data_IF_009115713859
#
_entry.id   IF_009115713859
#
_cell.length_a   1.000
_cell.length_b   1.000
_cell.length_c   1.000
_cell.angle_alpha   90.00
_cell.angle_beta   90.00
_cell.angle_gamma   90.00
#
_symmetry.space_group_name_H-M   'P 1'
#
loop_
_entity.id
_entity.type
_entity.pdbx_description
1 polymer ?
#
# COMPACT_ATOMS: atom_id res chain seq x y z
N UNK A 1 46.46 8.35 50.73
CA UNK A 1 45.72 9.62 50.51
C UNK A 1 45.17 10.15 49.39
N UNK A 2 46.20 9.52 48.11
CA UNK A 2 46.29 9.44 46.83
C UNK A 2 44.79 8.79 46.20
N UNK A 3 44.59 7.59 46.73
CA UNK A 3 43.10 6.98 46.25
C UNK A 3 41.90 7.92 46.38
N UNK A 4 41.72 8.59 47.91
CA UNK A 4 40.76 9.14 48.67
C UNK A 4 40.62 10.23 47.55
N UNK A 5 41.16 11.34 46.74
CA UNK A 5 41.76 11.97 45.69
C UNK A 5 40.90 11.46 44.78
N UNK A 6 41.58 10.50 43.90
CA UNK A 6 40.85 9.99 42.86
C UNK A 6 40.24 9.67 42.85
N UNK A 7 39.19 9.15 43.75
CA UNK A 7 37.81 8.76 44.39
C UNK A 7 36.87 9.80 44.28
N UNK A 8 37.43 10.88 44.57
CA UNK A 8 36.77 12.32 44.67
C UNK A 8 36.74 12.96 43.47
N UNK A 9 37.85 12.39 42.48
CA UNK A 9 38.11 13.44 41.03
C UNK A 9 37.12 12.53 40.68
N UNK A 10 36.60 11.36 40.57
CA UNK A 10 35.88 10.51 39.25
C UNK A 10 34.63 10.73 39.91
N UNK A 11 34.18 10.45 41.45
CA UNK A 11 32.85 11.49 41.40
C UNK A 11 32.61 12.82 41.18
N UNK A 12 33.34 13.66 40.98
CA UNK A 12 33.28 15.03 40.64
C UNK A 12 33.11 14.69 38.60
N UNK A 13 33.81 14.45 38.11
CA UNK A 13 33.86 14.15 37.11
C UNK A 13 32.17 13.44 36.74
N UNK A 14 32.04 12.63 36.98
CA UNK A 14 30.54 11.56 37.08
C UNK A 14 29.01 12.54 37.08
N UNK A 15 29.78 13.55 38.06
CA UNK A 15 28.19 14.51 37.97
C UNK A 15 27.99 15.66 37.56
N UNK A 16 28.77 15.84 36.42
CA UNK A 16 29.48 16.95 35.25
C UNK A 16 28.53 16.38 34.38
N UNK A 17 28.11 15.42 34.09
CA UNK A 17 27.40 14.86 32.46
C UNK A 17 26.07 15.05 32.24
N UNK A 18 25.06 15.32 33.11
CA UNK A 18 23.91 14.86 32.92
C UNK A 18 23.58 15.97 32.11
N UNK A 19 22.90 15.08 30.92
CA UNK A 19 22.33 16.01 29.81
C UNK A 19 20.85 16.07 30.34
N UNK A 20 20.77 17.62 30.67
CA UNK A 20 19.38 17.70 31.04
C UNK A 20 18.51 17.99 29.91
N UNK A 21 17.42 17.40 29.68
CA UNK A 21 16.31 16.88 28.94
C UNK A 21 15.34 17.99 29.22
N UNK A 22 14.95 19.00 28.70
CA UNK A 22 14.00 20.15 29.04
C UNK A 22 12.92 19.42 28.47
N UNK A 23 11.78 19.93 29.54
CA UNK A 23 10.29 19.95 29.63
C UNK A 23 9.67 21.02 29.12
N UNK A 24 8.78 21.07 28.06
CA UNK A 24 8.51 22.29 27.22
C UNK A 24 6.52 21.86 27.79
N UNK A 25 5.91 22.59 28.00
CA UNK A 25 4.62 22.80 28.25
C UNK A 25 4.01 23.82 27.51
N UNK A 26 3.17 23.30 26.37
CA UNK A 26 2.82 24.67 25.73
C UNK A 26 0.96 24.59 25.26
N UNK A 27 0.83 25.13 24.53
CA UNK A 27 -0.86 25.37 23.83
C UNK A 27 -0.38 26.07 22.51
N UNK A 28 -0.95 25.16 21.56
CA UNK A 28 -1.49 25.75 20.24
C UNK A 28 -2.43 26.05 20.22
N UNK A 29 -3.14 26.98 19.21
CA UNK A 29 -3.96 28.09 18.88
C UNK A 29 -4.31 28.54 17.73
N UNK A 30 -5.56 28.67 16.99
CA UNK A 30 -5.79 29.47 16.03
C UNK A 30 -5.46 30.66 16.12
N UNK A 31 -4.65 31.39 15.05
CA UNK A 31 -4.43 32.93 15.49
C UNK A 31 -5.05 34.10 14.97
N UNK A 32 -6.38 33.35 14.98
CA UNK A 32 -7.94 34.65 14.81
C UNK A 32 -8.55 34.29 15.79
N UNK A 33 -8.95 33.06 15.70
CA UNK A 33 -9.74 32.66 17.10
C UNK A 33 -9.62 32.53 18.08
N UNK A 34 -8.11 32.38 18.55
CA UNK A 34 -7.61 32.02 19.88
C UNK A 34 -8.20 30.86 20.48
N UNK A 35 -8.94 29.61 19.42
CA UNK A 35 -9.20 28.68 20.07
C UNK A 35 -8.26 27.45 19.91
N UNK A 36 -8.17 26.52 21.01
CA UNK A 36 -7.17 25.17 21.25
C UNK A 36 -7.31 24.17 19.80
N UNK A 37 -5.98 24.35 19.14
CA UNK A 37 -5.89 23.22 17.95
C UNK A 37 -6.02 22.08 18.52
N UNK A 38 -7.22 20.81 18.62
CA UNK A 38 -6.42 19.57 18.69
C UNK A 38 -5.62 19.20 18.13
N UNK A 39 -5.07 17.97 18.29
CA UNK A 39 -3.88 17.02 17.54
C UNK A 39 -3.49 17.61 16.53
N UNK A 40 -3.10 18.68 16.66
CA UNK A 40 -1.62 19.48 16.39
C UNK A 40 -0.25 18.48 16.80
N UNK A 41 0.64 18.46 15.84
CA UNK A 41 2.00 17.70 16.09
C UNK A 41 2.82 18.53 15.74
N UNK A 42 3.83 18.47 16.64
CA UNK A 42 5.06 18.72 17.56
C UNK A 42 6.32 18.07 16.99
N UNK A 43 7.01 18.40 16.13
CA UNK A 43 7.96 17.50 16.07
C UNK A 43 9.49 18.25 15.96
N UNK A 44 10.42 17.70 16.39
CA UNK A 44 11.89 18.34 16.68
C UNK A 44 12.66 17.90 15.60
N UNK A 45 13.04 19.38 15.06
CA UNK A 45 13.60 18.86 13.43
C UNK A 45 14.78 18.05 13.43
N UNK A 46 14.81 16.90 12.06
CA UNK A 46 15.69 16.09 11.94
C UNK A 46 15.77 14.43 12.77
N UNK A 47 14.84 14.44 13.68
CA UNK A 47 14.24 13.67 14.59
C UNK A 47 12.81 13.16 14.11
N UNK A 48 12.74 11.85 14.62
CA UNK A 48 11.35 11.45 14.92
C UNK A 48 11.01 11.59 16.40
N UNK A 49 11.09 12.40 17.21
CA UNK A 49 10.71 12.93 18.72
C UNK A 49 10.02 13.93 18.30
N UNK A 50 8.82 13.65 18.71
CA UNK A 50 7.41 14.63 18.25
C UNK A 50 6.66 14.47 19.06
N UNK A 51 5.38 15.57 19.67
CA UNK A 51 4.80 14.70 20.68
C UNK A 51 2.88 15.26 19.87
N UNK A 52 1.64 15.13 20.40
CA UNK A 52 0.49 15.62 20.20
C UNK A 52 -0.13 16.26 20.40
N UNK A 53 -1.33 17.77 20.54
CA UNK A 53 -1.45 18.54 21.08
C UNK A 53 -3.22 17.80 22.12
N UNK A 54 -3.64 17.79 22.77
CA UNK A 54 -4.64 17.17 23.36
C UNK A 54 -5.63 17.75 22.56
N UNK A 55 -7.07 17.91 23.47
CA UNK A 55 -8.18 18.13 22.91
C UNK A 55 -8.76 19.75 23.36
N UNK A 56 -7.50 20.62 24.30
CA UNK A 56 -7.66 21.55 23.86
C UNK A 56 -6.36 22.29 23.66
N UNK A 57 -5.34 22.14 22.96
CA UNK A 57 -4.42 22.15 22.22
C UNK A 57 -3.55 22.13 23.35
N UNK A 58 -3.40 21.94 23.94
CA UNK A 58 -2.29 21.65 25.29
C UNK A 58 -1.24 20.80 25.10
N UNK A 59 0.05 20.82 24.37
CA UNK A 59 1.05 19.40 24.57
C UNK A 59 2.13 19.88 25.73
N UNK A 60 3.05 18.02 25.91
CA UNK A 60 4.25 18.35 26.60
C UNK A 60 5.04 17.47 25.63
N UNK A 61 6.24 18.07 25.73
CA UNK A 61 7.60 17.81 24.77
C UNK A 61 8.74 17.60 25.28
N UNK A 62 9.65 16.29 25.07
CA UNK A 62 10.88 16.42 26.36
C UNK A 62 11.86 17.25 24.96
N UNK A 63 12.76 18.15 25.14
CA UNK A 63 14.16 17.94 24.17
C UNK A 63 14.94 18.06 24.58
N UNK A 64 15.99 17.98 23.83
CA UNK A 64 17.44 17.83 24.00
C UNK A 64 17.90 19.53 24.88
N UNK A 65 17.43 20.40 23.91
CA UNK A 65 18.02 22.03 24.39
C UNK A 65 16.70 22.72 24.13
N UNK A 66 16.71 24.31 24.93
CA UNK A 66 15.69 24.77 24.02
C UNK A 66 16.23 25.87 22.37
N UNK A 67 17.52 25.13 22.45
CA UNK A 67 17.58 25.98 21.20
C UNK A 67 17.42 24.76 19.79
N UNK A 68 16.78 23.75 20.09
CA UNK A 68 16.09 22.63 19.29
C UNK A 68 15.17 23.39 17.93
N UNK A 69 14.94 23.22 16.73
CA UNK A 69 14.16 24.03 16.14
C UNK A 69 12.61 22.60 16.21
N UNK A 70 11.34 23.35 16.26
CA UNK A 70 9.85 22.67 16.37
C UNK A 70 9.69 22.97 15.00
N UNK A 71 8.75 22.11 14.88
CA UNK A 71 7.81 21.57 13.56
C UNK A 71 6.73 21.30 13.59
N UNK A 72 5.72 22.64 13.49
CA UNK A 72 4.13 22.38 14.08
C UNK A 72 3.20 22.35 12.84
N UNK A 73 2.48 21.65 12.61
CA UNK A 73 1.32 21.28 11.58
C UNK A 73 0.12 20.82 12.32
N UNK A 74 -0.73 21.30 11.85
CA UNK A 74 -2.24 21.02 12.30
C UNK A 74 -2.87 21.65 10.61
N UNK A 75 -3.98 20.24 10.46
CA UNK A 75 -4.78 19.91 8.92
C UNK A 75 -5.52 21.55 9.00
N UNK A 76 -5.49 21.98 8.07
CA UNK A 76 -6.14 23.75 7.18
C UNK A 76 -4.78 24.49 7.79
N UNK A 77 -3.68 24.34 8.24
CA UNK A 77 -3.06 25.21 8.99
C UNK A 77 -1.74 25.34 8.41
N UNK A 78 -1.16 26.38 7.91
CA UNK A 78 -0.11 26.53 7.51
C UNK A 78 1.20 25.92 8.55
N UNK A 79 2.07 25.18 8.04
CA UNK A 79 3.47 25.06 8.84
C UNK A 79 4.19 26.15 9.28
N UNK A 80 4.65 25.82 10.99
CA UNK A 80 5.31 26.86 11.53
C UNK A 80 6.33 26.13 12.28
N UNK A 81 7.44 26.88 11.98
CA UNK A 81 8.90 26.50 12.31
C UNK A 81 9.00 27.49 13.40
N UNK A 82 9.82 27.06 14.86
CA UNK A 82 10.04 27.84 15.77
C UNK A 82 11.40 27.29 16.91
N UNK A 83 11.59 27.56 17.54
CA UNK A 83 12.44 27.05 18.49
C UNK A 83 11.48 26.83 19.28
N UNK A 84 12.07 25.34 20.28
CA UNK A 84 11.86 24.90 21.63
C UNK A 84 11.82 26.10 22.81
N UNK A 85 12.34 27.04 22.86
CA UNK A 85 12.23 28.21 23.93
C UNK A 85 10.88 29.07 23.59
N UNK A 86 10.46 29.03 22.86
CA UNK A 86 9.53 30.36 22.03
C UNK A 86 7.70 29.47 22.09
N UNK A 87 7.79 27.74 22.70
CA UNK A 87 6.90 26.96 22.79
C UNK A 87 5.93 26.97 23.32
N UNK A 88 5.71 28.19 23.94
CA UNK A 88 5.00 28.06 25.27
C UNK A 88 3.62 28.40 24.83
N UNK A 89 2.95 29.45 24.20
CA UNK A 89 1.90 29.58 23.11
C UNK A 89 2.37 29.85 21.46
N UNK A 90 1.97 29.03 21.11
CA UNK A 90 2.11 28.72 19.53
C UNK A 90 0.55 29.08 18.53
N UNK A 91 0.76 30.15 17.56
CA UNK A 91 -0.43 30.60 16.89
C UNK A 91 -0.21 30.00 15.31
N UNK A 92 -1.40 29.06 15.03
CA UNK A 92 -1.37 28.75 13.58
C UNK A 92 -1.95 29.31 12.95
N UNK A 93 -1.33 29.82 11.27
CA UNK A 93 -2.55 30.55 10.74
C UNK A 93 -3.34 29.81 9.60
N UNK A 94 -4.75 29.90 9.14
CA UNK A 94 -5.31 28.64 8.66
C UNK A 94 -4.87 29.15 7.16
N UNK A 95 -4.58 27.57 6.71
CA UNK A 95 -4.27 27.71 5.00
C UNK A 95 -4.91 27.35 4.48
N UNK A 96 -5.35 29.11 3.23
CA UNK A 96 -5.93 28.81 2.19
C UNK A 96 -5.47 28.14 1.14
N UNK A 97 -5.80 26.86 1.02
CA UNK A 97 -5.27 25.99 -0.04
C UNK A 97 -6.29 26.36 -1.06
N UNK A 98 -6.57 26.79 -2.06
CA UNK A 98 -7.66 26.57 -3.45
C UNK A 98 -6.86 25.50 -3.78
N UNK A 99 -8.03 25.05 -3.93
CA UNK A 99 -8.05 23.29 -4.43
C UNK A 99 -8.18 24.05 -5.51
N UNK A 100 -7.46 22.96 -7.45
CA UNK A 100 -7.73 22.99 -8.06
C UNK A 100 -9.23 22.54 -8.89
N UNK A 101 -9.92 23.20 -9.17
CA UNK A 101 -11.35 22.90 -10.11
C UNK A 101 -10.38 21.21 -11.03
N UNK A 102 -11.47 20.18 -10.86
CA UNK A 102 -11.11 18.95 -10.76
C UNK A 102 -11.49 18.36 -12.05
N UNK A 103 -12.00 19.09 -13.47
CA UNK A 103 -12.61 18.97 -14.55
C UNK A 103 -12.97 17.76 -14.73
N UNK A 104 -14.13 17.16 -14.39
CA UNK A 104 -14.28 15.69 -14.46
C UNK A 104 -14.62 15.69 -16.30
N UNK A 105 -13.85 15.16 -16.98
CA UNK A 105 -14.26 15.16 -18.30
C UNK A 105 -14.82 13.77 -19.00
N UNK A 106 -15.71 13.41 -19.27
CA UNK A 106 -16.84 12.39 -19.67
C UNK A 106 -16.11 11.26 -19.86
N UNK A 107 -14.68 11.25 -20.71
CA UNK A 107 -14.67 9.98 -21.15
C UNK A 107 -13.10 9.43 -20.37
N UNK A 108 -13.38 8.33 -19.46
CA UNK A 108 -12.51 7.64 -18.52
C UNK A 108 -10.95 7.45 -19.45
N UNK A 109 -10.06 8.41 -18.42
CA UNK A 109 -9.27 8.79 -18.76
C UNK A 109 -8.10 7.34 -19.27
N UNK A 110 -8.42 5.96 -18.38
CA UNK A 110 -8.29 4.40 -18.78
C UNK A 110 -7.79 4.59 -20.49
N UNK A 111 -9.29 4.59 -21.17
CA UNK A 111 -9.00 4.59 -22.90
C UNK A 111 -7.97 4.70 -23.70
N UNK A 112 -7.36 6.13 -22.84
CA UNK A 112 -6.22 6.65 -24.04
C UNK A 112 -5.07 5.52 -23.70
N UNK A 113 -4.88 5.15 -22.28
CA UNK A 113 -3.79 4.38 -21.92
C UNK A 113 -4.07 2.85 -22.61
N UNK A 114 -4.69 2.31 -22.63
CA UNK A 114 -5.33 1.03 -23.11
C UNK A 114 -5.00 0.86 -25.05
N UNK A 115 -5.76 2.35 -25.61
CA UNK A 115 -5.44 2.23 -26.85
C UNK A 115 -3.95 2.29 -27.14
N UNK A 116 -3.07 2.87 -26.42
CA UNK A 116 -1.61 3.64 -26.83
C UNK A 116 -1.04 1.65 -26.37
N UNK A 117 -1.33 1.04 -25.47
CA UNK A 117 -0.67 -0.31 -25.10
C UNK A 117 -1.06 -1.31 -26.04
N UNK A 118 -2.60 -1.13 -26.87
CA UNK A 118 -2.70 -2.18 -28.11
C UNK A 118 -1.73 -1.77 -29.33
N UNK A 119 -1.77 -0.42 -29.58
CA UNK A 119 -0.85 0.44 -30.67
C UNK A 119 0.70 -0.32 -30.30
N UNK A 120 1.38 -0.33 -29.11
CA UNK A 120 2.41 -0.78 -29.35
C UNK A 120 2.82 -1.76 -28.68
N UNK A 121 1.52 -3.18 -29.24
CA UNK A 121 1.36 -4.47 -28.72
C UNK A 121 2.58 -4.87 -29.94
N UNK A 122 2.51 -4.73 -31.31
CA UNK A 122 3.79 -5.45 -31.67
C UNK A 122 5.20 -4.86 -31.93
N UNK A 123 5.92 -3.70 -31.14
CA UNK A 123 6.69 -3.72 -30.78
C UNK A 123 7.24 -3.81 -29.61
N UNK A 124 6.30 -4.72 -28.44
CA UNK A 124 6.52 -4.65 -27.13
C UNK A 124 6.26 -6.15 -26.90
N UNK A 125 6.27 -6.82 -28.11
CA UNK A 125 5.73 -8.10 -28.07
C UNK A 125 6.90 -9.17 -27.58
N UNK A 126 7.25 -9.56 -26.65
CA UNK A 126 8.56 -10.87 -25.92
C UNK A 126 8.56 -12.12 -26.63
N UNK A 127 7.51 -12.46 -27.79
CA UNK A 127 7.91 -13.63 -29.02
C UNK A 127 8.70 -13.15 -30.15
N UNK A 128 9.33 -11.78 -30.11
CA UNK A 128 10.04 -11.25 -31.06
C UNK A 128 11.55 -11.25 -30.22
N UNK A 129 11.70 -11.78 -29.18
CA UNK A 129 12.99 -11.43 -28.90
C UNK A 129 13.63 -12.94 -28.89
N UNK A 130 15.19 -13.15 -29.32
CA UNK A 130 16.00 -13.82 -29.18
C UNK A 130 15.68 -15.10 -28.42
N UNK A 131 15.73 -14.83 -27.09
CA UNK A 131 15.17 -15.75 -25.70
C UNK A 131 14.70 -14.76 -24.49
N UNK A 132 13.97 -15.46 -23.62
CA UNK A 132 13.15 -15.02 -22.56
C UNK A 132 13.00 -16.13 -21.30
N UNK A 133 13.29 -15.53 -20.31
CA UNK A 133 12.79 -16.65 -19.12
C UNK A 133 11.99 -15.31 -17.86
N UNK A 134 10.85 -16.38 -17.64
CA UNK A 134 10.01 -15.32 -16.40
C UNK A 134 9.52 -16.74 -15.72
N UNK A 135 9.25 -16.05 -14.46
CA UNK A 135 8.62 -16.91 -13.26
C UNK A 135 6.83 -16.13 -13.30
N UNK A 136 5.87 -17.61 -13.60
CA UNK A 136 4.84 -16.90 -13.92
C UNK A 136 3.70 -17.65 -12.36
N UNK A 137 3.26 -16.95 -11.51
CA UNK A 137 2.53 -17.36 -11.12
C UNK A 137 0.73 -17.35 -11.12
N UNK A 138 0.24 -18.68 -11.30
CA UNK A 138 -1.27 -18.54 -11.64
C UNK A 138 -2.07 -19.04 -10.92
N UNK A 139 -3.38 -18.59 -10.48
CA UNK A 139 -4.35 -18.59 -9.41
C UNK A 139 -5.59 -18.89 -10.88
N UNK A 140 -6.28 -20.50 -10.81
CA UNK A 140 -7.43 -20.56 -11.18
C UNK A 140 -8.35 -21.02 -10.14
N UNK A 141 -9.92 -20.58 -10.70
CA UNK A 141 -10.92 -21.56 -9.54
C UNK A 141 -11.74 -22.89 -10.59
N UNK A 142 -12.47 -23.33 -9.96
CA UNK A 142 -13.01 -24.75 -10.48
C UNK A 142 -13.79 -24.31 -9.93
N UNK A 143 -15.15 -23.67 -10.51
CA UNK A 143 -16.48 -23.71 -10.00
C UNK A 143 -17.44 -24.18 -10.64
N UNK A 144 -19.05 -24.35 -10.58
CA UNK A 144 -20.19 -23.90 -11.08
C UNK A 144 -20.43 -22.76 -12.48
N UNK A 145 -19.84 -22.85 -13.37
CA UNK A 145 -20.09 -21.84 -13.88
C UNK A 145 -21.35 -21.83 -14.62
N UNK A 146 -22.23 -21.41 -14.54
CA UNK A 146 -23.60 -20.99 -14.94
C UNK A 146 -24.18 -22.26 -15.79
N UNK A 147 -23.74 -23.47 -15.55
CA UNK A 147 -24.59 -24.45 -15.36
C UNK A 147 -26.15 -24.69 -15.30
N UNK A 148 -27.33 -23.72 -15.81
CA UNK A 148 -28.71 -24.22 -14.94
C UNK A 148 -28.88 -25.79 -14.70
N UNK A 149 -28.74 -26.04 -13.81
CA UNK A 149 -28.86 -27.70 -13.02
C UNK A 149 -30.32 -27.03 -12.87
N UNK A 150 -30.78 -27.16 -14.03
CA UNK A 150 -32.40 -27.14 -14.31
C UNK A 150 -33.25 -28.37 -13.59
N UNK A 151 -32.57 -28.83 -12.18
CA UNK A 151 -33.30 -29.42 -11.18
C UNK A 151 -34.82 -29.21 -11.65
N UNK A 152 -35.46 -29.59 -12.36
CA UNK A 152 -37.20 -30.37 -12.40
C UNK A 152 -37.31 -31.46 -11.38
N UNK A 153 -37.29 -30.62 -10.22
CA UNK A 153 -37.11 -31.76 -9.23
C UNK A 153 -37.80 -30.89 -7.81
N UNK A 154 -38.96 -31.86 -7.40
CA UNK A 154 -39.89 -31.19 -6.54
C UNK A 154 -39.07 -31.08 -5.35
N UNK A 155 -38.02 -32.16 -5.22
CA UNK A 155 -37.49 -31.87 -3.90
C UNK A 155 -36.54 -30.46 -3.08
N UNK A 156 -37.33 -29.70 -2.78
CA UNK A 156 -36.84 -28.78 -2.14
C UNK A 156 -35.23 -28.92 -1.24
N UNK A 157 -35.08 -30.02 -1.07
CA UNK A 157 -33.18 -30.26 -0.20
C UNK A 157 -32.44 -30.51 -1.61
N UNK A 158 -32.87 -30.81 -2.88
CA UNK A 158 -31.73 -30.57 -3.53
C UNK A 158 -31.63 -29.61 -4.34
N UNK A 159 -32.82 -28.68 -4.54
CA UNK A 159 -32.76 -27.46 -5.59
C UNK A 159 -31.89 -26.72 -4.52
N UNK A 160 -32.09 -26.64 -3.01
CA UNK A 160 -30.89 -25.70 -1.78
C UNK A 160 -29.72 -26.48 -2.35
N UNK A 161 -29.22 -27.43 -2.27
CA UNK A 161 -27.81 -27.96 -2.70
C UNK A 161 -27.42 -27.18 -3.81
N UNK A 162 -28.18 -27.77 -5.11
CA UNK A 162 -28.09 -26.71 -6.35
C UNK A 162 -27.72 -25.47 -6.40
N UNK A 163 -29.02 -24.76 -5.74
CA UNK A 163 -28.46 -23.13 -5.33
C UNK A 163 -27.61 -22.71 -4.43
N UNK A 164 -26.50 -23.38 -3.34
CA UNK A 164 -25.71 -23.59 -3.09
C UNK A 164 -24.15 -23.54 -3.97
N UNK A 165 -24.42 -24.79 -4.80
CA UNK A 165 -23.25 -25.75 -5.39
C UNK A 165 -23.07 -24.30 -6.68
N UNK A 166 -24.08 -23.57 -7.40
CA UNK A 166 -24.21 -22.95 -8.47
C UNK A 166 -23.01 -21.14 -8.11
N UNK A 167 -22.97 -20.87 -6.56
CA UNK A 167 -22.60 -19.46 -6.38
C UNK A 167 -21.20 -20.52 -5.69
N UNK A 168 -20.74 -21.34 -5.80
CA UNK A 168 -19.69 -22.17 -5.11
C UNK A 168 -18.36 -22.05 -6.02
N UNK A 169 -17.14 -22.02 -5.40
CA UNK A 169 -15.76 -22.56 -6.08
C UNK A 169 -16.12 -23.56 -5.31
N UNK A 170 -15.77 -24.94 -6.15
CA UNK A 170 -15.17 -26.08 -5.74
C UNK A 170 -13.82 -26.38 -5.01
N UNK A 171 -13.25 -26.19 -6.10
CA UNK A 171 -11.78 -26.11 -5.52
C UNK A 171 -10.58 -24.35 -6.51
N UNK A 172 -9.68 -24.35 -5.78
CA UNK A 172 -8.79 -23.68 -6.27
C UNK A 172 -7.30 -24.07 -6.03
N UNK A 173 -6.94 -23.59 -7.48
CA UNK A 173 -5.58 -24.83 -7.63
C UNK A 173 -4.82 -23.11 -8.27
N UNK A 174 -3.73 -23.08 -7.55
CA UNK A 174 -2.25 -22.30 -7.46
C UNK A 174 -1.17 -23.16 -7.64
N UNK A 175 -0.44 -22.56 -9.27
CA UNK A 175 0.51 -22.93 -9.73
C UNK A 175 1.70 -21.70 -9.80
N UNK A 176 3.52 -22.17 -9.63
CA UNK A 176 4.22 -21.73 -9.59
C UNK A 176 5.18 -22.04 -10.74
N UNK A 177 5.28 -21.49 -12.35
CA UNK A 177 6.17 -22.21 -13.29
C UNK A 177 7.11 -21.31 -13.56
N UNK A 178 8.50 -21.77 -13.65
CA UNK A 178 9.27 -21.08 -15.15
C UNK A 178 8.84 -21.44 -16.52
N UNK A 179 8.75 -20.12 -17.25
CA UNK A 179 8.93 -20.41 -18.75
C UNK A 179 10.23 -19.97 -19.72
N UNK A 180 10.52 -20.53 -20.59
CA UNK A 180 11.90 -20.26 -20.91
C UNK A 180 11.06 -20.47 -22.66
N UNK A 181 12.00 -19.37 -23.46
CA UNK A 181 11.69 -19.03 -24.85
C UNK A 181 12.92 -19.22 -25.28
N UNK A 182 13.33 -19.91 -26.44
CA UNK A 182 14.57 -19.61 -27.83
C UNK A 182 13.62 -19.45 -28.97
N UNK A 183 14.06 -18.58 -29.63
CA UNK A 183 13.36 -18.28 -31.19
C UNK A 183 13.98 -19.53 -32.16
N UNK A 184 13.56 -20.14 -33.14
CA UNK A 184 12.06 -19.48 -33.34
C UNK A 184 11.28 -19.88 -32.59
N UNK A 185 11.15 -21.56 -31.87
CA UNK A 185 9.36 -21.67 -31.87
C UNK A 185 9.62 -22.76 -30.37
N UNK A 186 11.44 -22.81 -29.74
CA UNK A 186 11.98 -23.78 -28.74
C UNK A 186 11.10 -23.36 -27.12
N UNK A 187 10.15 -23.33 -27.07
CA UNK A 187 9.41 -23.13 -25.35
C UNK A 187 9.50 -24.41 -24.50
N UNK A 188 9.73 -23.80 -22.90
CA UNK A 188 9.58 -24.78 -22.37
C UNK A 188 8.89 -24.12 -21.07
N UNK A 189 8.12 -24.96 -20.31
CA UNK A 189 7.67 -24.42 -19.36
C UNK A 189 7.68 -25.54 -18.01
N UNK A 190 8.16 -25.55 -16.91
CA UNK A 190 8.52 -26.37 -15.85
C UNK A 190 7.93 -25.60 -14.62
N UNK A 191 7.06 -26.61 -14.24
CA UNK A 191 5.94 -26.46 -12.41
C UNK A 191 7.40 -26.99 -11.63
N UNK A 192 7.53 -25.57 -10.93
CA UNK A 192 8.37 -25.84 -9.87
C UNK A 192 7.35 -26.32 -8.42
N UNK A 193 6.12 -25.71 -8.60
CA UNK A 193 5.40 -26.24 -7.74
C UNK A 193 4.16 -25.69 -8.21
N UNK A 194 2.84 -26.57 -7.30
CA UNK A 194 1.38 -26.27 -7.53
C UNK A 194 0.86 -26.93 -6.41
N UNK A 195 0.16 -25.89 -5.48
CA UNK A 195 -0.83 -26.59 -4.78
C UNK A 195 -2.54 -26.38 -5.26
N UNK A 196 -3.47 -27.86 -4.69
CA UNK A 196 -4.52 -27.61 -5.09
C UNK A 196 -5.74 -27.60 -3.60
N UNK A 197 -6.58 -26.65 -3.35
CA UNK A 197 -7.74 -26.79 -2.27
C UNK A 197 -8.32 -28.35 -2.16
N UNK A 198 -8.36 -29.07 -0.80
CA UNK A 198 -9.39 -29.68 -0.65
C UNK A 198 -8.30 -31.07 -1.59
N UNK A 199 -7.37 -31.16 -2.29
CA UNK A 199 -6.47 -32.55 -2.83
C UNK A 199 -5.12 -32.29 -3.16
N UNK A 200 -3.98 -33.03 -2.64
CA UNK A 200 -2.91 -33.07 -3.02
C UNK A 200 -2.58 -33.33 -4.46
N UNK A 201 -3.61 -33.23 -5.72
CA UNK A 201 -2.93 -33.82 -6.78
C UNK A 201 -2.54 -32.48 -7.60
N UNK A 202 -1.40 -32.72 -8.75
CA UNK A 202 -0.43 -31.97 -9.27
C UNK A 202 -1.51 -32.04 -11.03
N UNK A 203 -2.63 -32.71 -11.30
CA UNK A 203 -2.74 -33.11 -12.21
C UNK A 203 -3.64 -31.98 -12.95
N UNK A 204 -4.11 -30.50 -12.12
CA UNK A 204 -4.26 -29.34 -12.76
C UNK A 204 -3.25 -28.66 -12.99
N UNK A 205 -2.50 -28.75 -12.63
CA UNK A 205 -0.60 -28.28 -13.01
C UNK A 205 -0.15 -28.53 -14.24
N UNK A 206 -0.62 -29.76 -14.59
CA UNK A 206 -0.21 -30.15 -15.76
C UNK A 206 -1.25 -29.88 -17.08
N UNK A 207 -2.13 -30.10 -16.60
CA UNK A 207 -3.66 -29.69 -17.81
C UNK A 207 -3.15 -28.08 -17.97
N UNK A 208 -2.60 -27.07 -17.70
CA UNK A 208 -2.23 -26.19 -17.47
C UNK A 208 -1.86 -25.40 -18.80
N UNK A 209 -0.83 -26.13 -19.65
CA UNK A 209 -0.57 -25.58 -20.87
C UNK A 209 -1.44 -26.07 -22.30
N UNK A 210 -2.30 -26.55 -21.62
CA UNK A 210 -3.83 -27.38 -22.45
C UNK A 210 -4.83 -26.11 -22.19
N UNK A 211 -5.02 -25.61 -21.65
CA UNK A 211 -6.78 -24.51 -21.16
C UNK A 211 -6.02 -23.44 -21.27
N UNK A 212 -5.08 -22.93 -20.98
CA UNK A 212 -4.68 -21.47 -21.22
C UNK A 212 -3.32 -21.52 -22.41
N UNK A 213 -2.83 -21.71 -23.64
CA UNK A 213 -2.01 -21.24 -24.28
C UNK A 213 -2.02 -19.91 -23.76
N UNK A 214 -0.74 -19.54 -23.20
CA UNK A 214 -0.22 -17.94 -23.41
C UNK A 214 0.79 -17.58 -24.52
N UNK A 215 -0.04 -18.00 -25.97
CA UNK A 215 -0.50 -16.82 -26.80
C UNK A 215 -1.06 -15.73 -26.46
N UNK A 216 -0.92 -14.29 -26.42
CA UNK A 216 -2.27 -13.28 -26.90
C UNK A 216 -2.95 -13.74 -28.15
N UNK A 217 -4.25 -14.19 -27.87
CA UNK A 217 -4.91 -14.39 -28.77
C UNK A 217 -5.09 -13.27 -29.74
N UNK A 218 -4.24 -13.01 -30.86
CA UNK A 218 -4.42 -12.15 -31.97
C UNK A 218 -6.04 -11.70 -32.40
N UNK A 219 -6.97 -12.79 -32.01
CA UNK A 219 -8.18 -12.39 -32.42
C UNK A 219 -9.11 -11.82 -31.30
N UNK A 220 -10.13 -11.44 -31.27
CA UNK A 220 -10.87 -11.20 -30.44
C UNK A 220 -11.13 -9.47 -29.56
N UNK A 221 -10.26 -8.97 -29.61
CA UNK A 221 -10.36 -7.69 -29.01
C UNK A 221 -11.26 -6.53 -30.31
N UNK A 222 -12.16 -7.34 -30.88
CA UNK A 222 -12.65 -6.47 -31.96
C UNK A 222 -14.82 -6.83 -31.55
N UNK A 223 -15.05 -7.15 -30.75
CA UNK A 223 -16.56 -6.84 -30.13
C UNK A 223 -16.79 -6.53 -28.60
N UNK A 224 -17.10 -5.23 -28.52
CA UNK A 224 -18.12 -4.79 -27.30
C UNK A 224 -18.27 -3.47 -27.25
N UNK A 225 -17.81 -2.15 -28.49
CA UNK A 225 -18.05 -0.84 -28.53
C UNK A 225 -19.23 -0.35 -29.73
N UNK A 226 -20.22 -1.77 -29.63
CA UNK A 226 -21.62 -0.97 -30.38
C UNK A 226 -22.89 -1.64 -29.23
N UNK A 227 -23.15 -0.77 -28.94
CA UNK A 227 -24.44 -0.79 -28.13
C UNK A 227 -24.86 0.38 -26.81
N UNK A 228 -24.89 1.90 -27.95
CA UNK A 228 -25.60 2.52 -27.60
C UNK A 228 -26.69 3.03 -28.41
#
# INVERSE_FOLDING_TARGET
MTAKILLFCLFLFVTGSTSAQKRIVGQIVNARTQTGLPFATIRIQHTTTGTTADSMGRFILIVPGLASELTINALGYEPLHIRAADAQLILLSESHQYLNEVTVRSINPAHRIIQQAVINLPRNDPEQLQSFTYEAYHVSTIGSAGSQLTTSTRNKRISRLAARLDTSYLSVNESYSTRQFLAPDLTQEVITASHTSGSKSTLFASLRPLLEPFGVNHTDYNDQTTKS
#
